data_IF_861365620835
#
_entry.id   IF_861365620835
#
_cell.length_a   1.000
_cell.length_b   1.000
_cell.length_c   1.000
_cell.angle_alpha   90.00
_cell.angle_beta   90.00
_cell.angle_gamma   90.00
#
_symmetry.space_group_name_H-M   'P 1'
#
loop_
_entity.id
_entity.type
_entity.pdbx_description
1 polymer ?
#
# COMPACT_ATOMS: atom_id res chain seq x y z
N UNK A 1 5.90 -31.03 6.24
CA UNK A 1 5.90 -30.41 6.03
C UNK A 1 4.66 -30.39 4.82
N UNK A 2 4.21 -29.35 4.76
CA UNK A 2 3.34 -29.31 3.49
C UNK A 2 4.11 -29.22 2.03
N UNK A 3 3.58 -29.87 1.30
CA UNK A 3 4.08 -29.62 -0.19
C UNK A 3 3.14 -29.22 -1.62
N UNK A 4 3.53 -29.09 -2.24
CA UNK A 4 2.72 -28.46 -3.12
C UNK A 4 2.10 -30.12 -4.04
N UNK A 5 0.28 -29.35 -4.46
CA UNK A 5 -0.39 -30.10 -4.51
C UNK A 5 -0.35 -30.40 -6.43
N UNK A 6 -0.57 -30.92 -6.67
CA UNK A 6 -0.73 -31.70 -8.50
C UNK A 6 -2.42 -30.99 -8.50
N UNK A 7 -2.34 -29.71 -9.05
CA UNK A 7 -3.20 -28.87 -9.74
C UNK A 7 -3.47 -28.37 -10.62
N UNK A 8 -4.73 -28.86 -11.71
CA UNK A 8 -4.88 -27.83 -13.03
C UNK A 8 -5.10 -26.81 -12.79
N UNK A 9 -5.50 -25.55 -13.44
CA UNK A 9 -5.56 -24.00 -13.65
C UNK A 9 -7.08 -24.15 -13.79
N UNK A 10 -7.35 -24.98 -14.73
CA UNK A 10 -8.78 -24.91 -14.68
C UNK A 10 -10.02 -25.09 -13.50
N UNK A 11 -9.21 -25.62 -11.91
CA UNK A 11 -10.06 -25.51 -10.80
C UNK A 11 -9.88 -24.08 -9.77
N UNK A 12 -8.92 -23.64 -10.38
CA UNK A 12 -8.57 -21.95 -9.87
C UNK A 12 -9.32 -20.91 -10.32
N UNK A 13 -9.82 -20.15 -9.50
CA UNK A 13 -10.71 -19.12 -9.70
C UNK A 13 -10.09 -17.34 -8.37
N UNK A 14 -9.96 -16.57 -9.36
CA UNK A 14 -9.61 -15.39 -8.42
C UNK A 14 -11.28 -14.14 -8.23
N UNK A 15 -11.48 -13.79 -7.42
CA UNK A 15 -12.44 -12.80 -7.41
C UNK A 15 -12.10 -11.75 -6.36
N UNK A 16 -12.77 -10.40 -7.06
CA UNK A 16 -12.51 -9.59 -6.19
C UNK A 16 -13.99 -8.88 -5.55
N UNK A 17 -13.54 -8.37 -4.74
CA UNK A 17 -15.19 -7.34 -4.49
C UNK A 17 -14.61 -6.42 -3.49
N UNK A 18 -15.26 -5.00 -4.35
CA UNK A 18 -14.91 -3.54 -3.82
C UNK A 18 -15.33 -2.98 -2.61
N UNK A 19 -16.72 -3.45 -2.69
CA UNK A 19 -17.51 -3.66 -1.72
C UNK A 19 -16.64 -3.64 -0.30
N UNK A 20 -16.15 -4.84 -0.05
CA UNK A 20 -15.91 -5.60 1.34
C UNK A 20 -14.21 -6.08 0.90
N UNK A 21 -13.31 -5.37 0.02
CA UNK A 21 -11.91 -5.03 0.08
C UNK A 21 -11.57 -6.00 0.32
N UNK A 22 -11.78 -7.43 -0.53
CA UNK A 22 -11.71 -8.86 0.13
C UNK A 22 -11.66 -9.83 -1.72
N UNK A 23 -9.90 -10.31 -1.47
CA UNK A 23 -9.68 -11.15 -2.74
C UNK A 23 -9.97 -12.19 -2.04
N UNK A 24 -11.17 -12.75 -2.99
CA UNK A 24 -11.45 -14.60 -3.00
C UNK A 24 -10.68 -15.35 -3.64
N UNK A 25 -9.77 -16.31 -3.23
CA UNK A 25 -9.12 -17.28 -4.11
C UNK A 25 -9.53 -18.55 -3.98
N UNK A 26 -10.02 -19.08 -5.02
CA UNK A 26 -10.62 -20.80 -5.07
C UNK A 26 -10.15 -21.41 -5.75
N UNK A 27 -9.71 -22.88 -4.96
CA UNK A 27 -9.65 -23.88 -6.05
C UNK A 27 -10.48 -25.08 -5.47
N UNK A 28 -11.27 -25.58 -6.25
CA UNK A 28 -11.98 -26.75 -6.17
C UNK A 28 -11.42 -27.86 -7.79
N UNK A 29 -11.67 -29.01 -7.00
CA UNK A 29 -11.51 -29.94 -8.34
C UNK A 29 -10.93 -31.31 -7.72
N UNK A 30 -10.06 -32.27 -8.16
CA UNK A 30 -10.11 -33.37 -7.67
C UNK A 30 -7.88 -33.28 -7.60
N UNK A 31 -7.54 -33.78 -6.03
CA UNK A 31 -6.30 -34.15 -5.84
C UNK A 31 -6.04 -35.34 -5.44
N UNK A 32 -5.11 -36.11 -5.64
CA UNK A 32 -4.32 -37.17 -5.53
C UNK A 32 -4.60 -37.59 -3.63
N UNK A 33 -5.09 -39.58 -3.49
CA UNK A 33 -5.32 -39.11 -2.36
C UNK A 33 -5.11 -39.04 -1.19
N UNK A 34 -3.42 -39.76 -1.70
CA UNK A 34 -2.51 -39.52 -0.49
C UNK A 34 -2.21 -37.87 0.19
N UNK A 35 -2.74 -37.19 -0.72
CA UNK A 35 -2.74 -36.03 0.30
C UNK A 35 -3.79 -35.17 1.48
N UNK A 36 -4.03 -34.78 2.20
CA UNK A 36 -4.42 -34.54 3.12
C UNK A 36 -4.60 -32.87 3.82
N UNK A 37 -5.53 -32.06 4.20
CA UNK A 37 -5.55 -31.14 4.59
C UNK A 37 -5.46 -30.15 3.39
N UNK A 38 -5.86 -30.18 2.35
CA UNK A 38 -5.23 -29.18 1.29
C UNK A 38 -5.94 -28.36 1.79
N UNK A 39 -5.01 -26.74 1.36
CA UNK A 39 -5.34 -25.65 2.06
C UNK A 39 -4.38 -24.39 0.69
N UNK A 40 -5.16 -23.25 0.47
CA UNK A 40 -4.26 -22.32 -0.30
C UNK A 40 -3.69 -21.77 0.91
N UNK A 41 -2.29 -21.51 0.28
CA UNK A 41 -1.24 -20.41 1.51
C UNK A 41 -0.76 -19.34 0.17
N UNK A 42 -0.72 -17.78 0.62
CA UNK A 42 -0.22 -16.83 0.75
C UNK A 42 1.20 -16.86 0.41
N UNK A 43 1.77 -16.69 -0.45
CA UNK A 43 3.32 -16.41 -0.60
C UNK A 43 4.41 -15.41 -0.82
N UNK A 44 5.07 -14.88 -0.34
CA UNK A 44 6.02 -13.75 -0.32
C UNK A 44 6.59 -13.81 -1.60
N UNK A 45 6.27 -12.69 -2.15
CA UNK A 45 6.86 -12.54 -3.96
C UNK A 45 6.47 -10.73 -3.92
N UNK A 46 7.85 -10.26 -4.55
CA UNK A 46 8.27 -8.77 -4.60
C UNK A 46 7.83 -8.52 -5.85
N UNK A 47 6.73 -9.21 -6.88
CA UNK A 47 6.63 -8.95 -7.87
C UNK A 47 4.50 -8.68 -7.95
N UNK A 48 4.26 -9.02 -7.13
CA UNK A 48 2.75 -9.24 -7.15
C UNK A 48 2.21 -10.32 -6.13
N UNK A 49 0.56 -10.89 -6.18
CA UNK A 49 0.32 -11.71 -5.19
C UNK A 49 0.58 -13.07 -5.79
N UNK A 50 0.72 -13.98 -4.85
CA UNK A 50 1.23 -15.03 -5.12
C UNK A 50 0.81 -15.93 -3.93
N UNK A 51 0.30 -16.92 -4.76
CA UNK A 51 -0.44 -18.10 -3.86
C UNK A 51 0.40 -19.34 -4.38
N UNK A 52 0.11 -20.26 -2.95
CA UNK A 52 -0.08 -21.65 -3.86
C UNK A 52 -0.96 -22.62 -3.30
N UNK A 53 -1.12 -23.77 -3.36
CA UNK A 53 -2.07 -25.12 -3.18
C UNK A 53 -1.03 -25.90 -2.69
N UNK A 54 -1.23 -25.99 -1.00
CA UNK A 54 -0.37 -27.25 -0.72
C UNK A 54 -1.25 -28.13 0.45
N UNK A 55 -0.72 -28.95 0.87
CA UNK A 55 -1.31 -30.63 1.61
C UNK A 55 -0.27 -31.00 2.03
N UNK A 56 -0.84 -31.68 3.56
CA UNK A 56 0.33 -32.28 3.87
C UNK A 56 0.24 -34.38 3.15
N UNK A 57 1.65 -34.64 3.24
CA UNK A 57 1.57 -36.31 2.43
C UNK A 57 1.07 -36.86 3.83
N UNK A 58 0.01 -38.09 3.49
CA UNK A 58 -0.48 -38.88 4.40
C UNK A 58 0.67 -40.10 4.01
N UNK A 59 1.04 -40.65 5.38
CA UNK A 59 1.73 -41.73 5.16
C UNK A 59 0.78 -42.97 5.44
N UNK A 60 1.36 -43.52 3.94
CA UNK A 60 1.22 -44.68 3.44
C UNK A 60 1.85 -46.13 3.61
N UNK A 61 1.05 -47.35 4.05
CA UNK A 61 2.14 -48.85 4.34
C UNK A 61 2.75 -48.76 2.68
N UNK A 62 3.75 -49.41 2.73
CA UNK A 62 4.17 -50.26 1.56
C UNK A 62 3.25 -51.16 0.96
N UNK A 63 2.74 -51.14 -0.19
CA UNK A 63 1.60 -52.60 -0.38
C UNK A 63 0.65 -51.95 -0.57
N UNK A 64 0.19 -50.93 -0.36
CA UNK A 64 -0.96 -50.48 -0.38
C UNK A 64 -1.50 -49.87 -2.13
N UNK A 65 -2.55 -50.00 -2.26
CA UNK A 65 -3.31 -49.04 -3.78
C UNK A 65 -2.85 -48.03 -3.32
N UNK A 66 -3.06 -46.93 -4.64
CA UNK A 66 -2.73 -45.90 -3.92
C UNK A 66 -4.24 -44.91 -3.85
N UNK A 67 -4.60 -43.48 -2.68
CA UNK A 67 -5.77 -44.04 -2.00
C UNK A 67 -6.39 -43.33 -3.70
N UNK A 68 -7.62 -43.34 -3.57
CA UNK A 68 -8.52 -42.66 -4.82
C UNK A 68 -8.18 -41.08 -4.49
N UNK A 69 -8.40 -40.31 -5.90
CA UNK A 69 -8.36 -38.67 -5.82
C UNK A 69 -9.56 -38.49 -4.98
N UNK A 70 -9.58 -37.48 -3.98
CA UNK A 70 -9.98 -36.96 -3.60
C UNK A 70 -10.83 -35.68 -4.03
N UNK A 71 -12.09 -34.93 -3.72
CA UNK A 71 -12.43 -33.90 -4.04
C UNK A 71 -11.92 -33.14 -3.33
N UNK A 72 -11.69 -31.39 -3.36
CA UNK A 72 -11.71 -29.95 -2.82
C UNK A 72 -11.98 -29.33 -2.91
N UNK A 73 -12.95 -28.44 -1.81
CA UNK A 73 -13.14 -27.30 -2.08
C UNK A 73 -13.04 -26.34 -0.90
N UNK A 74 -11.55 -25.62 -1.46
CA UNK A 74 -10.78 -24.24 -0.68
C UNK A 74 -10.75 -23.18 -1.00
N UNK A 75 -10.82 -22.33 -0.21
CA UNK A 75 -11.52 -21.13 -0.46
C UNK A 75 -10.33 -20.13 0.59
N UNK A 76 -9.78 -18.83 0.39
CA UNK A 76 -8.78 -18.35 0.65
C UNK A 76 -9.34 -16.82 1.09
N UNK A 77 -9.75 -15.89 1.63
CA UNK A 77 -10.20 -14.64 1.67
C UNK A 77 -8.80 -13.82 2.57
N UNK A 78 -8.35 -12.80 1.47
CA UNK A 78 -7.41 -12.05 1.37
C UNK A 78 -8.12 -10.33 1.65
N UNK A 79 -8.39 -9.75 3.08
CA UNK A 79 -8.67 -8.80 2.66
C UNK A 79 -6.87 -7.77 2.39
N UNK A 80 -7.97 -7.13 1.17
CA UNK A 80 -6.97 -6.14 0.19
C UNK A 80 -7.50 -5.18 -0.32
N UNK A 81 -6.65 -4.23 -0.65
CA UNK A 81 -7.02 -2.99 -1.21
C UNK A 81 -6.73 -3.01 -2.57
N UNK A 82 -7.53 -3.25 -3.92
CA UNK A 82 -7.29 -3.67 -5.08
C UNK A 82 -8.15 -2.24 -6.06
N UNK A 83 -7.77 -1.48 -7.07
CA UNK A 83 -5.90 -1.67 -7.48
C UNK A 83 -5.43 -1.07 -6.73
N UNK A 84 -4.15 -1.72 -6.74
CA UNK A 84 -3.05 -0.98 -6.19
C UNK A 84 -2.05 -0.82 -7.20
N UNK A 85 -1.37 0.57 -6.98
CA UNK A 85 -0.90 1.01 -8.34
C UNK A 85 0.96 0.49 -8.40
N UNK A 86 0.94 -0.16 -7.72
CA UNK A 86 2.71 -0.95 -7.58
C UNK A 86 2.90 -2.11 -7.52
N UNK A 87 1.52 -2.53 -7.55
CA UNK A 87 1.79 -4.51 -7.81
C UNK A 87 0.41 -4.67 -8.88
N UNK A 88 0.53 -5.96 -9.51
CA UNK A 88 -0.02 -6.35 -10.69
C UNK A 88 -1.49 -6.94 -9.48
N UNK A 89 -2.22 -5.85 -10.18
CA UNK A 89 -4.08 -5.89 -9.39
C UNK A 89 -5.11 -6.56 -10.48
N UNK A 90 -4.40 -7.28 -12.04
CA UNK A 90 -4.87 -7.46 -13.11
C UNK A 90 -5.45 -8.90 -12.40
N UNK A 91 -4.36 -9.55 -12.17
CA UNK A 91 -4.10 -10.88 -12.20
C UNK A 91 -3.29 -11.41 -10.98
N UNK A 92 -3.53 -13.09 -10.64
CA UNK A 92 -2.48 -13.79 -9.70
C UNK A 92 -1.94 -14.59 -10.07
N UNK A 93 -0.39 -14.66 -9.35
CA UNK A 93 0.04 -16.10 -9.38
C UNK A 93 -0.24 -17.38 -8.84
N UNK A 94 -0.41 -18.22 -9.34
CA UNK A 94 -0.85 -19.36 -8.52
C UNK A 94 0.06 -20.99 -8.91
N UNK A 95 0.55 -21.39 -7.62
CA UNK A 95 1.41 -22.06 -7.52
C UNK A 95 0.78 -23.85 -7.26
N UNK A 96 1.21 -24.42 -8.20
CA UNK A 96 1.10 -25.95 -7.79
C UNK A 96 1.94 -26.93 -8.00
N UNK A 97 2.00 -28.44 -7.97
CA UNK A 97 3.36 -28.71 -8.30
C UNK A 97 3.14 -29.35 -9.77
N UNK A 98 2.44 -28.79 -10.64
CA UNK A 98 2.54 -29.17 -11.97
C UNK A 98 2.78 -27.48 -12.34
N UNK A 99 2.99 -26.63 -11.79
CA UNK A 99 3.61 -25.06 -12.21
C UNK A 99 2.69 -23.82 -11.72
N UNK A 100 3.24 -22.74 -12.01
CA UNK A 100 2.87 -21.16 -12.07
C UNK A 100 2.13 -20.84 -12.63
N UNK A 101 0.79 -20.53 -12.64
CA UNK A 101 -0.36 -20.43 -13.12
C UNK A 101 -0.79 -19.05 -13.15
N UNK A 102 -1.25 -17.75 -14.24
CA UNK A 102 -1.25 -16.54 -14.33
C UNK A 102 -3.18 -16.43 -14.12
N UNK A 103 -3.46 -16.25 -13.28
CA UNK A 103 -4.88 -16.54 -12.78
C UNK A 103 -5.62 -14.96 -12.85
N UNK A 104 -6.34 -14.61 -13.75
CA UNK A 104 -6.78 -13.20 -13.84
C UNK A 104 -8.31 -13.21 -13.12
N UNK A 105 -7.88 -11.95 -11.83
CA UNK A 105 -8.88 -11.46 -11.19
C UNK A 105 -10.37 -10.96 -11.86
N UNK A 106 -11.44 -11.54 -11.28
CA UNK A 106 -12.69 -11.11 -11.94
C UNK A 106 -12.71 -10.20 -10.96
N UNK A 107 -13.40 -9.10 -11.13
CA UNK A 107 -13.83 -8.08 -10.12
C UNK A 107 -15.44 -8.07 -10.51
N UNK A 108 -15.77 -7.97 -9.66
CA UNK A 108 -17.67 -7.78 -9.23
C UNK A 108 -18.48 -7.03 -9.50
N UNK A 109 -17.80 -5.70 -10.15
CA UNK A 109 -18.24 -4.58 -10.62
C UNK A 109 -17.56 -4.21 -11.37
N UNK A 110 -18.65 -3.52 -12.70
CA UNK A 110 -18.11 -3.25 -13.69
C UNK A 110 -17.62 -1.38 -13.82
N UNK A 111 -16.54 -1.11 -14.47
CA UNK A 111 -15.59 0.15 -14.07
C UNK A 111 -14.65 -0.11 -13.01
N UNK A 112 -14.50 -0.61 -12.04
CA UNK A 112 -13.58 -0.56 -11.15
C UNK A 112 -12.28 -1.60 -11.51
N UNK A 113 -12.09 -2.07 -12.45
CA UNK A 113 -11.25 -2.92 -13.19
C UNK A 113 -9.54 -1.89 -12.75
N UNK A 114 -8.36 -2.17 -12.80
CA UNK A 114 -7.01 -1.39 -13.05
C UNK A 114 -7.15 -1.03 -14.45
N UNK A 115 -6.73 0.40 -14.61
CA UNK A 115 -6.61 1.12 -16.17
C UNK A 115 -4.85 0.38 -17.13
N UNK A 116 -4.85 0.45 -17.56
CA UNK A 116 -3.64 -0.55 -18.70
C UNK A 116 -2.30 -0.15 -17.65
N UNK A 117 -1.59 -1.27 -17.60
CA UNK A 117 -0.28 -1.07 -17.14
C UNK A 117 0.31 -0.40 -16.72
N UNK A 118 0.99 -0.20 -15.36
CA UNK A 118 2.10 0.26 -15.19
C UNK A 118 3.36 0.28 -15.87
N UNK A 119 3.83 0.89 -16.55
CA UNK A 119 5.26 0.85 -17.25
C UNK A 119 6.25 0.76 -16.55
N UNK A 120 6.85 -0.05 -17.05
CA UNK A 120 8.36 -0.76 -16.47
C UNK A 120 8.19 -1.84 -15.01
N UNK A 121 8.91 -2.71 -14.95
CA UNK A 121 9.61 -3.61 -15.39
C UNK A 121 10.93 -4.14 -14.71
N UNK A 122 11.20 -5.66 -14.72
CA UNK A 122 12.18 -6.00 -14.52
C UNK A 122 12.20 -7.48 -15.00
N UNK A 123 12.53 -7.29 -15.96
CA UNK A 123 13.25 -8.13 -17.30
C UNK A 123 14.48 -7.61 -17.34
N UNK A 124 15.73 -8.70 -16.96
CA UNK A 124 17.01 -8.65 -16.76
C UNK A 124 17.86 -7.62 -18.09
N UNK A 125 18.52 -6.60 -17.94
CA UNK A 125 19.68 -6.41 -18.69
C UNK A 125 20.59 -5.54 -18.04
N UNK A 126 21.88 -5.68 -17.96
CA UNK A 126 23.52 -5.00 -17.99
C UNK A 126 23.01 -3.36 -18.88
N UNK A 127 23.42 -2.65 -17.67
CA UNK A 127 24.10 -1.40 -18.64
C UNK A 127 24.04 -0.25 -17.30
N UNK A 128 25.32 0.06 -17.06
CA UNK A 128 26.42 1.32 -16.65
C UNK A 128 25.33 2.11 -15.95
N UNK A 129 25.89 2.36 -14.57
CA UNK A 129 26.05 4.00 -13.94
C UNK A 129 26.63 5.18 -14.59
N UNK A 130 25.95 5.94 -14.05
CA UNK A 130 26.26 7.08 -13.33
C UNK A 130 25.72 8.07 -12.70
N UNK A 131 26.23 8.57 -10.68
CA UNK A 131 25.92 10.16 -10.76
C UNK A 131 25.05 9.57 -8.93
N UNK A 132 25.95 9.38 -8.04
CA UNK A 132 26.20 10.21 -6.86
C UNK A 132 24.86 11.21 -5.86
N UNK A 133 24.53 10.06 -4.73
CA UNK A 133 24.81 10.93 -3.39
C UNK A 133 24.18 11.62 -2.47
N UNK A 134 23.75 11.41 -1.82
CA UNK A 134 23.74 10.55 -0.20
C UNK A 134 22.20 10.58 0.04
N UNK A 135 21.53 9.92 1.16
CA UNK A 135 21.76 9.29 2.13
C UNK A 135 21.16 8.22 2.80
N UNK A 136 21.83 7.02 2.69
CA UNK A 136 21.59 5.49 2.69
C UNK A 136 21.11 5.21 4.58
N UNK A 137 20.05 5.55 5.32
CA UNK A 137 19.87 4.93 7.05
C UNK A 137 18.60 3.53 6.16
N UNK A 138 19.30 2.31 6.03
CA UNK A 138 18.45 1.36 6.17
C UNK A 138 16.61 1.46 5.88
N UNK A 139 16.87 1.43 4.51
CA UNK A 139 16.06 0.32 3.70
C UNK A 139 14.71 0.48 4.15
N UNK A 140 13.37 1.61 3.79
CA UNK A 140 12.20 1.12 3.09
C UNK A 140 12.34 1.50 2.24
N UNK A 141 11.62 1.48 0.80
CA UNK A 141 11.43 2.14 -0.36
C UNK A 141 10.40 3.24 0.27
N UNK A 142 10.71 4.56 -0.14
CA UNK A 142 9.65 5.42 0.31
C UNK A 142 8.62 5.89 -0.78
N UNK A 143 7.55 6.00 -0.79
CA UNK A 143 6.69 6.37 -2.01
C UNK A 143 6.17 7.66 -1.96
N UNK A 144 6.79 8.52 -3.17
CA UNK A 144 6.53 9.77 -2.22
C UNK A 144 5.17 10.44 -3.06
N UNK A 145 4.11 11.27 -2.92
CA UNK A 145 3.21 11.85 -3.31
C UNK A 145 3.15 13.11 -2.90
N UNK A 146 2.98 14.19 -3.64
CA UNK A 146 2.60 15.94 -3.44
C UNK A 146 1.18 15.91 -3.71
N UNK A 147 0.66 16.49 -3.13
CA UNK A 147 -0.84 17.02 -3.26
C UNK A 147 -0.69 18.16 -3.57
N UNK A 148 -2.07 19.02 -4.40
CA UNK A 148 -2.45 20.45 -5.12
C UNK A 148 -2.28 21.08 -4.07
N UNK A 149 -1.24 22.22 -4.02
CA UNK A 149 -1.09 23.20 -3.53
C UNK A 149 -2.65 23.99 -2.56
N UNK A 150 -3.28 23.78 -1.25
CA UNK A 150 -3.68 24.81 -0.83
C UNK A 150 -3.85 26.24 -0.78
N UNK A 151 -4.27 26.84 -1.58
CA UNK A 151 -4.50 28.15 -1.12
C UNK A 151 -4.95 28.68 0.13
N UNK A 152 -4.12 29.79 1.31
CA UNK A 152 -4.38 29.94 2.64
C UNK A 152 -4.34 31.32 2.34
N UNK A 153 -5.52 32.02 2.21
CA UNK A 153 -5.64 33.73 2.83
C UNK A 153 -5.63 33.37 4.24
N UNK A 154 -4.13 34.31 4.62
CA UNK A 154 -3.70 34.83 6.40
C UNK A 154 -3.99 36.48 5.86
N UNK A 155 -4.70 37.21 6.79
CA UNK A 155 -4.71 38.41 7.45
C UNK A 155 -3.60 38.54 8.33
N UNK A 156 -2.91 40.04 8.49
CA UNK A 156 -2.00 40.15 9.44
C UNK A 156 -2.99 40.50 10.97
N UNK A 157 -2.50 39.38 12.00
CA UNK A 157 -2.64 39.39 13.40
C UNK A 157 -3.99 38.60 13.47
N UNK A 158 -4.66 37.61 12.45
CA UNK A 158 -5.33 36.24 12.43
C UNK A 158 -4.21 34.97 12.77
N UNK A 159 -5.22 34.18 12.57
CA UNK A 159 -4.29 32.70 13.13
C UNK A 159 -5.58 31.99 11.58
N UNK A 160 -4.30 31.21 11.37
CA UNK A 160 -5.30 30.11 10.04
C UNK A 160 -5.37 28.93 10.57
N UNK A 161 -6.47 27.71 11.01
CA UNK A 161 -6.29 26.43 11.29
C UNK A 161 -5.49 25.22 9.70
N UNK A 162 -4.54 24.75 10.11
CA UNK A 162 -4.10 23.93 8.77
C UNK A 162 -4.56 22.71 9.61
N UNK A 163 -4.46 21.70 8.83
CA UNK A 163 -4.57 20.27 9.70
C UNK A 163 -3.62 19.15 8.44
N UNK A 164 -3.81 18.05 8.89
CA UNK A 164 -3.55 17.27 8.53
C UNK A 164 -3.58 15.52 8.77
N UNK A 165 -4.58 14.79 8.56
CA UNK A 165 -5.12 13.69 8.80
C UNK A 165 -4.04 12.85 9.30
N UNK A 166 -3.81 12.22 10.03
CA UNK A 166 -3.28 10.79 10.39
C UNK A 166 -3.89 9.55 10.07
N UNK A 167 -3.39 8.81 9.04
CA UNK A 167 -3.83 7.73 8.49
C UNK A 167 -4.21 6.34 9.98
N UNK A 168 -5.05 6.34 11.01
CA UNK A 168 -5.12 4.99 11.83
C UNK A 168 -3.92 3.96 11.56
N UNK A 169 -3.37 3.48 12.98
CA UNK A 169 -2.33 2.63 12.94
C UNK A 169 -3.03 1.37 12.36
N UNK A 170 -2.21 0.67 11.68
CA UNK A 170 -2.53 -0.67 11.65
C UNK A 170 -2.78 -1.20 12.89
N UNK A 171 -3.33 -2.14 13.03
CA UNK A 171 -3.57 -2.85 14.47
C UNK A 171 -3.07 -4.14 14.38
N UNK A 172 -2.45 -4.42 15.55
CA UNK A 172 -1.79 -6.28 15.17
C UNK A 172 -0.71 -6.17 14.58
N UNK A 173 -0.13 -4.86 14.08
CA UNK A 173 1.38 -5.26 12.87
C UNK A 173 2.31 -4.44 14.04
N UNK A 174 3.57 -5.18 14.17
CA UNK A 174 5.14 -4.89 14.77
C UNK A 174 5.35 -3.87 13.84
N UNK A 175 4.91 -2.55 13.89
CA UNK A 175 5.07 -1.33 12.80
C UNK A 175 5.52 0.41 13.62
N UNK A 176 6.33 0.76 12.85
CA UNK A 176 6.19 1.98 13.27
C UNK A 176 5.29 2.95 13.50
N UNK A 177 4.73 3.87 14.45
CA UNK A 177 3.74 4.93 14.22
C UNK A 177 4.08 5.23 12.93
N UNK A 178 2.80 6.29 12.38
CA UNK A 178 3.27 7.11 11.59
C UNK A 178 3.50 8.11 12.33
N UNK A 179 4.22 9.71 11.39
CA UNK A 179 4.45 10.66 11.93
C UNK A 179 4.59 11.63 10.79
N UNK A 180 4.04 12.97 11.53
CA UNK A 180 3.65 13.77 10.99
C UNK A 180 4.44 15.16 11.07
N UNK A 181 4.89 15.81 9.80
CA UNK A 181 6.22 17.36 10.10
C UNK A 181 5.30 18.04 9.73
N UNK A 182 5.42 19.30 10.01
CA UNK A 182 5.41 20.61 9.23
C UNK A 182 6.43 21.37 9.25
N UNK A 183 7.04 21.84 8.23
CA UNK A 183 7.72 22.72 7.88
C UNK A 183 8.04 24.31 7.01
N UNK A 184 7.94 25.04 7.22
CA UNK A 184 7.73 26.09 7.17
C UNK A 184 9.24 27.18 7.21
N UNK A 185 9.35 28.73 6.41
CA UNK A 185 10.00 29.59 7.06
C UNK A 185 10.05 30.24 8.27
N UNK A 186 10.86 29.84 9.38
CA UNK A 186 10.30 30.60 10.64
C UNK A 186 10.24 32.07 10.68
N UNK A 187 11.14 32.60 9.80
CA UNK A 187 11.37 34.39 9.77
C UNK A 187 9.68 34.65 9.88
N UNK A 188 8.67 33.85 8.73
CA UNK A 188 7.70 34.35 8.29
C UNK A 188 6.47 33.91 9.29
N UNK A 189 6.14 32.57 9.23
CA UNK A 189 5.53 31.32 9.98
C UNK A 189 5.82 31.45 11.44
N UNK A 190 4.67 31.08 12.32
CA UNK A 190 5.20 30.60 13.76
C UNK A 190 3.73 29.66 14.34
N UNK A 191 4.01 28.89 14.62
CA UNK A 191 2.90 27.75 15.41
C UNK A 191 2.52 28.39 16.29
N UNK A 192 1.25 28.76 16.37
CA UNK A 192 0.64 29.45 17.86
C UNK A 192 -0.18 28.33 18.76
N UNK A 193 -0.56 27.19 18.21
CA UNK A 193 -1.45 26.41 18.64
C UNK A 193 -1.08 24.86 17.99
N UNK A 194 -1.63 23.74 18.59
CA UNK A 194 -1.25 22.62 17.93
C UNK A 194 -1.87 21.43 18.77
N UNK A 195 -3.02 20.97 17.81
CA UNK A 195 -4.47 19.68 18.64
C UNK A 195 -4.42 18.78 17.97
N UNK A 196 -4.48 17.75 18.80
CA UNK A 196 -5.00 16.32 18.02
C UNK A 196 -6.63 15.62 18.26
N UNK A 197 -7.21 15.96 17.29
CA UNK A 197 -8.52 15.92 17.02
C UNK A 197 -9.25 15.18 16.00
N UNK A 198 -9.94 14.24 16.23
CA UNK A 198 -10.89 13.12 15.06
C UNK A 198 -10.08 12.85 14.44
N UNK A 199 -8.46 12.33 14.43
CA UNK A 199 -7.30 11.48 13.76
C UNK A 199 -6.78 12.25 13.05
N UNK A 200 -7.19 13.55 13.62
CA UNK A 200 -5.80 14.78 12.52
C UNK A 200 -5.53 15.36 13.58
N UNK A 201 -3.65 16.08 13.63
CA UNK A 201 -3.16 17.00 14.08
C UNK A 201 -3.53 17.98 13.34
N UNK A 202 -3.94 19.54 14.20
CA UNK A 202 -4.32 20.62 13.84
C UNK A 202 -2.98 21.66 13.97
N UNK A 203 -2.76 22.73 13.41
CA UNK A 203 -1.85 23.66 13.99
C UNK A 203 -2.29 25.02 13.37
N UNK A 204 -2.68 25.56 14.47
CA UNK A 204 -3.12 27.27 14.20
C UNK A 204 -1.56 27.73 13.79
N UNK A 205 -1.76 28.46 12.43
CA UNK A 205 -0.41 29.30 12.07
C UNK A 205 -0.51 30.87 11.85
N UNK A 206 0.24 31.65 12.72
CA UNK A 206 0.03 32.90 11.82
C UNK A 206 1.16 33.43 11.60
N UNK A 207 1.33 34.90 11.16
CA UNK A 207 2.43 35.48 10.71
C UNK A 207 3.36 35.86 12.44
N UNK A 208 4.63 35.67 11.77
CA UNK A 208 5.42 36.29 12.50
C UNK A 208 5.91 37.36 12.34
N UNK A 209 6.55 37.31 10.92
CA UNK A 209 6.68 38.63 10.07
C UNK A 209 5.69 38.84 8.72
N UNK A 210 5.30 39.85 8.49
CA UNK A 210 4.42 40.13 7.68
C UNK A 210 5.38 40.00 6.26
N UNK A 211 5.09 39.14 5.09
CA UNK A 211 5.61 39.26 4.07
C UNK A 211 5.54 40.27 3.33
N UNK A 212 5.98 41.74 3.39
CA UNK A 212 5.51 42.69 2.54
C UNK A 212 6.72 42.81 2.07
N UNK A 213 7.70 42.71 1.43
CA UNK A 213 8.83 42.72 0.51
C UNK A 213 8.62 42.20 -0.43
N UNK A 214 9.12 42.29 -1.70
CA UNK A 214 8.91 42.10 -2.77
C UNK A 214 9.23 40.13 -2.93
N UNK A 215 8.90 38.97 -3.53
CA UNK A 215 9.15 38.21 -3.62
C UNK A 215 8.94 37.51 -2.35
N UNK A 216 8.52 38.09 -0.82
CA UNK A 216 8.20 37.29 0.21
C UNK A 216 6.85 36.82 -0.05
N UNK A 217 5.80 37.13 -0.55
CA UNK A 217 4.64 36.88 -0.70
C UNK A 217 4.11 35.89 -2.11
N UNK A 218 3.97 34.88 -2.11
CA UNK A 218 3.61 34.02 -0.56
C UNK A 218 4.44 33.11 0.17
N UNK A 219 4.13 32.66 1.04
CA UNK A 219 4.59 31.55 2.03
C UNK A 219 4.80 30.31 1.91
N UNK A 220 5.48 29.50 1.65
CA UNK A 220 5.09 28.40 1.92
C UNK A 220 5.27 27.27 2.97
N UNK A 221 4.20 26.61 3.50
CA UNK A 221 4.04 25.63 4.24
C UNK A 221 3.54 24.38 4.14
N UNK A 222 4.80 23.22 4.54
CA UNK A 222 4.67 21.66 4.02
C UNK A 222 4.08 21.58 5.20
N UNK A 223 2.97 20.31 5.10
CA UNK A 223 2.79 19.41 5.90
C UNK A 223 3.13 17.63 5.27
N UNK A 224 3.73 17.56 6.02
CA UNK A 224 4.62 16.16 5.63
C UNK A 224 3.93 14.92 6.17
N UNK A 225 3.13 14.09 6.04
CA UNK A 225 2.81 12.98 6.55
C UNK A 225 3.44 11.23 6.10
N UNK A 226 4.42 10.37 6.80
CA UNK A 226 5.34 9.40 6.94
C UNK A 226 3.98 8.47 7.39
N UNK A 227 3.59 7.58 6.22
CA UNK A 227 3.43 6.67 6.84
C UNK A 227 3.54 5.05 6.85
N UNK A 228 4.03 4.32 7.87
CA UNK A 228 4.58 3.13 7.60
C UNK A 228 3.94 2.03 7.40
N UNK A 229 4.50 1.45 6.36
CA UNK A 229 3.48 0.15 5.41
C UNK A 229 4.19 -0.94 6.09
N UNK A 230 3.72 -1.94 7.07
CA UNK A 230 4.70 -3.10 7.52
C UNK A 230 4.31 -3.96 5.97
N UNK A 231 5.47 -4.50 5.42
CA UNK A 231 5.74 -5.76 4.35
C UNK A 231 5.46 -7.31 5.01
N UNK A 232 4.88 -8.09 4.78
CA UNK A 232 5.20 -9.52 5.14
C UNK A 232 6.69 -9.77 4.96
N UNK A 233 7.23 -10.10 6.12
CA UNK A 233 8.56 -10.56 6.30
C UNK A 233 9.49 -9.39 7.00
N UNK A 234 9.10 -8.72 7.49
CA UNK A 234 9.75 -7.68 8.52
C UNK A 234 10.21 -6.11 7.98
N UNK A 235 10.14 -6.08 6.42
CA UNK A 235 10.89 -4.95 5.90
C UNK A 235 9.80 -3.74 6.10
N UNK A 236 9.62 -2.62 6.66
CA UNK A 236 8.96 -1.69 6.67
C UNK A 236 8.96 -0.30 5.67
N UNK A 237 8.35 -0.20 4.66
CA UNK A 237 8.37 0.83 3.78
C UNK A 237 7.25 1.90 4.09
N UNK A 238 7.69 2.98 3.67
CA UNK A 238 7.22 4.04 4.00
C UNK A 238 6.34 5.09 2.81
N UNK A 239 4.91 5.48 3.04
CA UNK A 239 4.52 6.51 2.28
C UNK A 239 4.98 7.75 2.50
N UNK A 240 5.04 8.71 1.92
CA UNK A 240 5.58 10.02 2.17
C UNK A 240 4.40 10.93 1.48
N UNK A 241 3.64 11.48 2.23
CA UNK A 241 2.75 12.51 1.51
C UNK A 241 3.00 13.93 2.07
N UNK A 242 3.36 14.58 0.85
CA UNK A 242 3.67 16.15 1.35
C UNK A 242 2.02 17.11 1.15
N UNK A 243 1.63 17.68 1.33
CA UNK A 243 0.16 18.45 1.48
C UNK A 243 0.98 19.75 1.66
N UNK A 244 1.02 20.65 0.42
CA UNK A 244 1.59 21.98 0.48
C UNK A 244 0.57 23.03 0.46
N UNK A 245 0.75 23.73 1.18
CA UNK A 245 -0.01 25.31 1.76
C UNK A 245 0.86 26.53 1.20
N UNK A 246 -0.13 27.16 0.44
CA UNK A 246 0.56 28.29 0.17
C UNK A 246 0.01 29.70 0.69
N UNK A 247 0.53 30.00 1.95
CA UNK A 247 0.59 30.82 2.77
C UNK A 247 0.25 32.70 1.99
N UNK A 248 -1.35 33.22 1.31
CA UNK A 248 -0.70 34.42 0.97
C UNK A 248 -1.33 35.61 2.13
N UNK A 249 -0.39 36.33 1.95
CA UNK A 249 -1.02 37.64 2.70
C UNK A 249 -1.52 39.02 2.30
N UNK A 250 -2.78 39.13 2.72
CA UNK A 250 -4.14 40.14 2.01
C UNK A 250 -4.19 41.23 3.20
N UNK A 251 -4.47 42.42 2.39
CA UNK A 251 -5.31 43.18 3.62
C UNK A 251 -7.10 43.26 3.48
N UNK A 252 -7.35 43.02 4.55
CA UNK A 252 -9.12 43.12 4.35
C UNK A 252 -9.18 45.14 4.36
N UNK A 253 -9.87 44.92 3.33
CA UNK A 253 -10.29 46.66 3.44
C UNK A 253 -11.29 46.82 4.31
N UNK A 254 -11.00 47.48 5.49
CA UNK A 254 -12.83 48.06 5.65
C UNK A 254 -13.54 49.13 5.13
N UNK A 255 -14.64 48.19 4.69
CA UNK A 255 -15.82 48.75 4.72
C UNK A 255 -16.27 49.70 5.11
#
# INVERSE_FOLDING_TARGET
MATLVPFPESGITATYSPWTKTLVIEAKGKVPGYLAGAFIRREDWVGGLRFSLRAFPLLFPEGFPPPSPKEIDVTLKVPIQLPLSWLNSKSVLFETANGVYNIIIKYLLAGVEPVDQPKNGLTSSNGQTDGQAEDQTNEGRIIGSVLTPIKVPLPAGANHRISARIPPSQEGAIVPLPSVKISFHSEFIKIVDSSYEGGSINWDIAWQKLPTEEGTNPQAVDVTTNVPHTQFGGLTTWSRVIQPYTVEFFVLEKK
#
